data_IF_952558608245
#
_entry.id   IF_952558608245
#
_cell.length_a   1.000
_cell.length_b   1.000
_cell.length_c   1.000
_cell.angle_alpha   90.00
_cell.angle_beta   90.00
_cell.angle_gamma   90.00
#
_symmetry.space_group_name_H-M   'P 1'
#
loop_
_entity.id
_entity.type
_entity.pdbx_description
1 polymer ?
#
# COMPACT_ATOMS: atom_id res chain seq x y z
N UNK A 1 40.48 0.78 -16.62
CA UNK A 1 39.03 1.52 -15.77
C UNK A 1 38.42 2.77 -16.17
N UNK A 2 37.65 3.41 -16.22
CA UNK A 2 37.40 4.29 -17.05
C UNK A 2 36.53 5.64 -15.84
N UNK A 3 37.40 6.62 -15.59
CA UNK A 3 37.08 7.66 -14.38
C UNK A 3 35.89 8.46 -14.77
N UNK A 4 34.51 7.77 -14.43
CA UNK A 4 33.36 8.79 -14.35
C UNK A 4 33.46 9.99 -13.41
N UNK A 5 33.15 11.04 -14.00
CA UNK A 5 32.84 12.23 -13.51
C UNK A 5 31.70 12.82 -13.41
N UNK A 6 31.23 12.37 -12.45
CA UNK A 6 29.77 12.98 -12.12
C UNK A 6 29.73 14.39 -12.19
N UNK A 7 29.04 15.19 -13.09
CA UNK A 7 28.46 16.69 -13.06
C UNK A 7 27.22 16.57 -12.45
N UNK A 8 27.30 17.29 -11.16
CA UNK A 8 25.41 17.67 -10.79
C UNK A 8 25.47 18.83 -11.05
N UNK A 9 24.35 19.38 -12.03
CA UNK A 9 24.06 20.85 -12.03
C UNK A 9 23.07 21.68 -11.17
N UNK A 10 23.53 22.64 -11.17
CA UNK A 10 22.94 23.19 -9.42
C UNK A 10 21.44 23.58 -9.80
N UNK A 11 21.21 23.59 -10.52
CA UNK A 11 19.78 23.41 -11.31
C UNK A 11 18.81 22.14 -10.51
N UNK A 12 19.65 21.25 -10.35
CA UNK A 12 19.09 19.89 -10.02
C UNK A 12 18.87 20.22 -8.37
N UNK A 13 20.21 20.56 -7.79
CA UNK A 13 20.38 20.87 -6.28
C UNK A 13 18.98 21.90 -5.70
N UNK A 14 18.74 22.43 -6.86
CA UNK A 14 17.49 23.94 -6.56
C UNK A 14 15.74 23.32 -6.33
N UNK A 15 15.81 22.22 -7.24
CA UNK A 15 14.60 21.58 -7.33
C UNK A 15 14.46 20.60 -6.30
N UNK A 16 15.32 20.00 -5.73
CA UNK A 16 15.71 19.33 -4.59
C UNK A 16 15.13 19.89 -3.30
N UNK A 17 15.85 20.77 -3.28
CA UNK A 17 15.35 21.38 -2.35
C UNK A 17 14.22 22.37 -1.95
N UNK A 18 13.84 23.02 -2.73
CA UNK A 18 12.36 23.00 -3.50
C UNK A 18 11.26 22.11 -3.67
N UNK A 19 11.51 20.91 -3.74
CA UNK A 19 10.58 20.08 -3.54
C UNK A 19 9.49 19.26 -2.42
N UNK A 20 10.45 20.14 -1.15
CA UNK A 20 10.01 20.32 0.49
C UNK A 20 9.05 21.37 0.48
N UNK A 21 9.06 22.71 0.30
CA UNK A 21 8.41 23.76 -0.02
C UNK A 21 7.02 23.76 -0.69
N UNK A 22 6.08 22.83 -0.58
CA UNK A 22 4.79 23.42 -1.17
C UNK A 22 4.46 23.13 -2.47
N UNK A 23 3.99 21.89 -3.33
CA UNK A 23 2.87 21.58 -3.23
C UNK A 23 1.84 20.56 -3.14
N UNK A 24 1.04 21.16 -2.29
CA UNK A 24 -0.34 20.98 -2.26
C UNK A 24 -1.23 21.22 -3.20
N UNK A 25 -1.15 20.68 -4.17
CA UNK A 25 -2.20 20.72 -5.08
C UNK A 25 -2.75 19.43 -5.49
N UNK A 26 -3.63 19.19 -5.42
CA UNK A 26 -4.63 17.81 -5.49
C UNK A 26 -4.97 17.75 -6.44
N UNK A 27 -4.25 16.00 -7.17
CA UNK A 27 -4.02 15.82 -8.38
C UNK A 27 -5.73 15.82 -9.05
N UNK A 28 -5.62 16.71 -10.18
CA UNK A 28 -6.74 16.55 -10.72
C UNK A 28 -7.07 15.17 -11.56
N UNK A 29 -7.79 14.59 -11.56
CA UNK A 29 -8.32 13.44 -12.51
C UNK A 29 -7.89 13.53 -13.49
N UNK A 30 -6.85 13.31 -14.56
CA UNK A 30 -7.05 13.43 -15.38
C UNK A 30 -7.11 12.29 -16.54
N UNK A 31 -8.25 11.86 -17.03
CA UNK A 31 -8.77 10.44 -17.79
C UNK A 31 -7.93 10.33 -19.01
N UNK A 32 -7.50 8.93 -19.07
CA UNK A 32 -6.33 8.90 -20.20
C UNK A 32 -7.48 8.64 -21.36
N UNK A 33 -7.36 9.87 -22.25
CA UNK A 33 -8.42 9.38 -23.43
C UNK A 33 -7.18 8.31 -24.43
N UNK A 34 -7.92 7.17 -23.99
CA UNK A 34 -7.58 5.88 -24.86
C UNK A 34 -8.18 6.50 -26.41
N UNK A 35 -7.52 6.26 -27.64
CA UNK A 35 -7.99 6.01 -29.05
C UNK A 35 -8.60 5.52 -29.06
N UNK A 36 -10.22 6.07 -29.31
CA UNK A 36 -11.32 4.79 -29.56
C UNK A 36 -11.16 4.37 -30.96
N UNK A 37 -10.64 2.91 -31.21
CA UNK A 37 -10.96 2.25 -32.98
C UNK A 37 -12.20 3.48 -33.45
N UNK A 38 -11.79 3.82 -34.42
CA UNK A 38 -13.08 4.38 -35.16
C UNK A 38 -13.54 3.28 -35.80
N UNK A 39 -14.93 2.49 -35.25
CA UNK A 39 -15.32 1.92 -36.41
C UNK A 39 -15.84 2.66 -37.63
N UNK A 40 -16.04 2.19 -38.46
CA UNK A 40 -16.59 2.81 -39.90
C UNK A 40 -16.38 3.72 -41.13
N UNK A 41 -15.72 2.26 -41.70
CA UNK A 41 -15.82 2.51 -43.15
C UNK A 41 -16.38 1.39 -43.90
N UNK A 42 -17.75 1.50 -43.89
CA UNK A 42 -18.04 0.45 -44.73
C UNK A 42 -18.50 0.86 -46.51
N UNK A 43 -17.37 -0.08 -46.74
CA UNK A 43 -17.48 -0.47 -48.22
C UNK A 43 -17.84 -1.54 -48.70
N UNK A 44 -18.95 -1.57 -49.08
CA UNK A 44 -19.73 -2.88 -49.88
C UNK A 44 -19.08 -2.96 -51.31
N UNK A 45 -18.46 -3.86 -51.44
CA UNK A 45 -18.48 -5.06 -53.39
C UNK A 45 -19.34 -5.45 -53.16
N UNK A 46 -20.08 -4.89 -53.83
CA UNK A 46 -21.24 -5.50 -54.71
C UNK A 46 -21.09 -7.37 -54.83
N UNK A 47 -22.06 -8.10 -54.18
CA UNK A 47 -22.86 -9.61 -54.55
C UNK A 47 -24.02 -8.87 -54.73
N UNK A 48 -23.95 -8.96 -57.13
CA UNK A 48 -25.60 -8.61 -57.44
C UNK A 48 -26.43 -9.93 -57.34
N UNK A 49 -27.83 -9.48 -56.70
CA UNK A 49 -28.97 -10.30 -57.06
C UNK A 49 -30.03 -9.52 -56.66
N UNK A 50 -31.14 -9.27 -57.55
CA UNK A 50 -32.49 -8.94 -57.47
C UNK A 50 -32.82 -10.12 -57.84
N UNK A 51 -34.64 -10.56 -57.65
CA UNK A 51 -35.12 -10.53 -58.16
C UNK A 51 -36.46 -10.84 -58.37
N UNK A 52 -37.07 -9.43 -59.12
CA UNK A 52 -38.47 -9.51 -59.63
C UNK A 52 -38.40 -10.67 -61.05
N UNK A 53 -38.93 -11.72 -60.76
CA UNK A 53 -40.28 -12.08 -61.35
C UNK A 53 -40.36 -12.37 -62.84
N UNK A 54 -41.18 -13.75 -63.36
CA UNK A 54 -41.61 -14.07 -64.44
C UNK A 54 -40.76 -14.69 -65.52
N UNK A 55 -40.72 -16.04 -66.26
CA UNK A 55 -41.86 -16.44 -66.73
C UNK A 55 -41.44 -17.87 -66.91
N UNK A 56 -42.47 -18.74 -67.38
CA UNK A 56 -42.87 -20.34 -67.60
C UNK A 56 -41.99 -21.04 -68.50
N UNK A 57 -41.38 -21.94 -68.59
CA UNK A 57 -41.78 -22.77 -69.18
C UNK A 57 -40.94 -24.97 -68.73
N UNK A 58 -40.93 -25.71 -69.45
CA UNK A 58 -40.86 -26.86 -69.05
C UNK A 58 -40.05 -27.96 -68.68
N UNK A 59 -39.89 -28.67 -67.63
CA UNK A 59 -39.21 -30.16 -67.67
C UNK A 59 -37.73 -30.67 -67.76
N UNK A 60 -36.76 -31.50 -67.38
CA UNK A 60 -37.61 -32.54 -66.34
C UNK A 60 -36.43 -33.09 -65.21
N UNK A 61 -36.63 -33.61 -63.69
CA UNK A 61 -35.84 -34.03 -63.13
C UNK A 61 -35.26 -33.90 -61.90
N UNK A 62 -36.26 -34.78 -60.96
CA UNK A 62 -35.85 -34.00 -59.32
C UNK A 62 -34.21 -34.26 -58.86
N UNK A 63 -33.10 -33.05 -58.19
CA UNK A 63 -32.41 -33.44 -57.93
C UNK A 63 -32.32 -34.08 -56.54
N UNK A 64 -31.78 -35.00 -56.05
CA UNK A 64 -31.23 -35.72 -54.85
C UNK A 64 -30.64 -34.71 -54.23
N UNK A 65 -30.85 -33.99 -53.19
CA UNK A 65 -30.16 -33.09 -51.97
C UNK A 65 -29.32 -34.19 -51.53
N UNK A 66 -28.04 -33.96 -51.18
CA UNK A 66 -27.40 -34.31 -50.25
C UNK A 66 -27.10 -34.39 -48.82
N UNK A 67 -27.02 -35.28 -48.08
CA UNK A 67 -27.19 -35.15 -47.01
C UNK A 67 -26.54 -33.94 -45.97
N UNK A 68 -27.50 -33.43 -45.38
CA UNK A 68 -26.95 -32.53 -44.64
C UNK A 68 -26.08 -32.95 -43.26
N UNK A 69 -24.62 -32.57 -43.37
CA UNK A 69 -23.41 -33.34 -42.54
C UNK A 69 -23.57 -31.56 -41.21
N UNK A 70 -24.16 -32.23 -40.09
CA UNK A 70 -24.27 -31.52 -39.32
C UNK A 70 -22.66 -31.42 -38.62
N UNK A 71 -22.10 -30.39 -37.90
CA UNK A 71 -21.17 -30.46 -37.10
C UNK A 71 -21.70 -31.29 -35.87
N UNK A 72 -20.57 -32.15 -36.19
CA UNK A 72 -20.34 -32.83 -34.65
C UNK A 72 -19.82 -31.67 -33.09
N UNK A 73 -20.65 -31.67 -32.46
CA UNK A 73 -20.38 -30.72 -31.04
C UNK A 73 -19.05 -31.17 -30.18
N UNK A 74 -18.26 -30.71 -30.36
CA UNK A 74 -16.58 -30.89 -29.92
C UNK A 74 -17.16 -31.51 -28.32
N UNK A 75 -16.09 -32.29 -27.80
CA UNK A 75 -16.17 -33.27 -26.97
C UNK A 75 -15.97 -32.22 -25.63
N UNK A 76 -17.40 -32.31 -25.05
CA UNK A 76 -17.42 -31.45 -23.93
C UNK A 76 -15.86 -31.45 -22.73
N UNK A 77 -14.84 -32.32 -22.81
CA UNK A 77 -14.10 -32.39 -22.21
C UNK A 77 -12.80 -31.57 -22.24
N UNK A 78 -13.11 -30.50 -23.30
CA UNK A 78 -11.76 -29.68 -23.33
C UNK A 78 -11.93 -28.54 -22.17
N UNK A 79 -12.94 -28.13 -22.30
CA UNK A 79 -13.68 -27.11 -21.38
C UNK A 79 -13.28 -26.89 -20.13
N UNK A 80 -13.59 -28.18 -19.55
CA UNK A 80 -13.24 -28.60 -17.97
C UNK A 80 -12.00 -29.02 -17.67
N UNK A 81 -10.83 -29.03 -18.32
CA UNK A 81 -9.52 -29.57 -18.39
C UNK A 81 -8.85 -27.74 -17.89
N UNK A 82 -9.62 -26.97 -18.78
CA UNK A 82 -8.99 -25.23 -19.14
C UNK A 82 -9.65 -24.37 -17.82
N UNK A 83 -10.70 -25.03 -17.50
CA UNK A 83 -10.71 -24.74 -16.27
C UNK A 83 -9.88 -25.39 -14.81
N UNK A 84 -9.96 -26.25 -15.16
CA UNK A 84 -9.02 -26.91 -13.67
C UNK A 84 -7.44 -26.62 -14.04
N UNK A 85 -6.73 -26.59 -14.97
CA UNK A 85 -5.52 -25.76 -15.45
C UNK A 85 -5.86 -24.48 -14.41
N UNK A 86 -6.53 -23.55 -14.92
CA UNK A 86 -6.62 -21.99 -14.25
C UNK A 86 -7.31 -22.10 -12.63
N UNK A 87 -8.15 -23.45 -12.36
CA UNK A 87 -7.69 -23.56 -10.45
C UNK A 87 -6.45 -23.98 -9.73
N UNK A 88 -5.53 -24.27 -10.58
CA UNK A 88 -4.22 -24.89 -10.13
C UNK A 88 -2.95 -23.75 -10.07
N UNK A 89 -3.51 -22.96 -11.45
CA UNK A 89 -3.05 -21.65 -11.22
C UNK A 89 -3.24 -20.45 -10.33
N UNK A 90 -4.27 -20.61 -9.80
CA UNK A 90 -5.02 -19.91 -8.81
C UNK A 90 -4.36 -20.39 -7.46
N UNK A 91 -4.53 -21.61 -7.00
CA UNK A 91 -3.93 -22.39 -6.07
C UNK A 91 -2.68 -22.04 -5.67
N UNK A 92 -1.88 -22.05 -6.88
CA UNK A 92 -0.16 -22.07 -6.79
C UNK A 92 -0.12 -20.52 -5.95
N UNK A 93 -1.13 -19.58 -7.01
CA UNK A 93 -0.72 -18.87 -6.56
C UNK A 93 -1.20 -17.77 -5.29
N UNK A 94 -1.62 -18.39 -4.54
CA UNK A 94 -2.21 -18.62 -3.33
C UNK A 94 -1.11 -18.66 -2.21
N UNK A 95 -0.54 -19.96 -2.87
CA UNK A 95 0.68 -20.54 -2.02
C UNK A 95 1.31 -19.39 -1.79
N UNK A 96 2.06 -18.91 -2.96
CA UNK A 96 2.85 -18.09 -3.39
C UNK A 96 3.06 -17.08 -2.41
N UNK A 97 1.65 -16.20 -2.80
CA UNK A 97 1.18 -15.12 -2.06
C UNK A 97 1.48 -15.24 -0.24
N UNK A 98 0.79 -16.37 0.44
CA UNK A 98 0.97 -16.97 1.45
C UNK A 98 2.27 -16.76 2.17
N UNK A 99 3.57 -17.46 1.49
CA UNK A 99 4.69 -17.75 1.95
C UNK A 99 5.42 -16.16 1.87
N UNK A 100 5.09 -15.30 0.84
CA UNK A 100 5.43 -13.60 0.98
C UNK A 100 5.32 -12.93 1.55
N UNK A 101 4.14 -13.39 1.87
CA UNK A 101 3.39 -12.53 3.30
C UNK A 101 4.28 -12.75 4.29
N UNK A 102 4.49 -13.96 4.97
CA UNK A 102 5.21 -14.68 5.77
C UNK A 102 6.75 -13.90 5.46
N UNK A 103 7.09 -13.63 4.44
CA UNK A 103 8.52 -13.19 4.44
C UNK A 103 8.58 -11.72 4.50
N UNK A 104 7.57 -11.05 4.20
CA UNK A 104 7.67 -9.42 4.11
C UNK A 104 7.02 -9.55 5.93
N UNK A 105 6.48 -10.32 6.49
CA UNK A 105 6.03 -10.29 7.87
C UNK A 105 7.37 -10.33 8.94
N UNK A 106 8.17 -11.08 8.66
CA UNK A 106 9.62 -11.50 9.45
C UNK A 106 10.47 -10.20 8.66
N UNK A 107 10.72 -9.76 7.81
CA UNK A 107 11.27 -8.84 7.16
C UNK A 107 11.08 -7.39 7.81
N UNK A 108 9.92 -7.06 8.17
CA UNK A 108 9.17 -6.22 8.60
C UNK A 108 10.08 -6.16 10.23
N UNK A 109 9.56 -7.70 11.04
CA UNK A 109 9.96 -7.39 12.61
C UNK A 109 11.73 -7.09 12.39
N UNK A 110 12.55 -7.54 11.59
CA UNK A 110 13.38 -7.35 11.69
C UNK A 110 14.35 -6.10 11.20
N UNK A 111 13.42 -5.69 10.63
CA UNK A 111 14.19 -3.94 10.06
C UNK A 111 13.61 -3.18 11.37
N UNK A 112 12.19 -3.43 12.07
CA UNK A 112 11.65 -3.01 13.14
C UNK A 112 13.12 -3.15 14.51
N UNK A 113 12.91 -4.58 14.53
CA UNK A 113 13.85 -4.85 15.82
C UNK A 113 16.12 -3.83 15.88
N UNK A 114 15.82 -4.03 14.39
CA UNK A 114 17.18 -3.08 14.15
C UNK A 114 17.15 -1.94 13.96
N UNK A 115 16.59 -1.26 13.55
CA UNK A 115 16.46 0.09 14.04
C UNK A 115 15.55 0.52 15.31
N UNK A 116 15.32 -0.35 16.17
CA UNK A 116 15.31 0.26 17.50
C UNK A 116 16.41 -0.26 18.52
N UNK A 117 17.55 -1.04 18.02
CA UNK A 117 18.76 -1.60 18.08
C UNK A 117 19.43 0.03 17.69
N UNK A 118 19.76 0.19 16.70
CA UNK A 118 20.67 1.53 16.25
C UNK A 118 20.02 2.59 17.05
N UNK A 119 18.66 2.76 17.23
CA UNK A 119 18.39 4.22 18.01
C UNK A 119 18.77 4.21 19.47
N UNK A 120 18.43 2.78 20.23
CA UNK A 120 19.10 2.49 21.62
C UNK A 120 20.47 2.51 21.43
N UNK A 121 21.32 2.58 20.43
CA UNK A 121 23.33 2.54 20.32
C UNK A 121 23.36 3.93 20.29
N UNK A 122 23.17 4.15 18.87
CA UNK A 122 23.65 5.96 17.74
C UNK A 122 22.74 7.00 19.00
N UNK A 123 21.39 6.45 19.15
CA UNK A 123 20.53 8.13 19.58
C UNK A 123 20.10 7.65 21.04
N UNK A 124 21.00 7.45 21.90
CA UNK A 124 20.75 7.66 23.38
C UNK A 124 20.74 9.02 23.61
N UNK A 125 19.87 9.64 23.93
CA UNK A 125 19.74 11.07 24.38
C UNK A 125 21.17 10.88 25.80
N UNK A 126 22.11 11.64 25.71
CA UNK A 126 22.74 11.60 26.96
C UNK A 126 22.08 10.88 28.23
N UNK A 127 23.08 10.49 28.64
CA UNK A 127 21.64 9.43 29.37
C UNK A 127 20.84 10.56 30.81
N UNK A 128 19.65 10.67 30.13
CA UNK A 128 18.49 11.02 30.66
C UNK A 128 18.58 10.65 32.36
N UNK A 129 19.43 11.63 33.11
CA UNK A 129 18.91 11.70 34.62
C UNK A 129 18.03 11.33 35.02
N UNK A 130 17.60 10.38 35.98
CA UNK A 130 16.40 9.65 36.47
C UNK A 130 15.61 11.04 37.41
N UNK A 131 14.80 11.15 37.38
CA UNK A 131 13.88 12.51 37.69
C UNK A 131 14.00 12.33 39.52
N UNK A 132 14.94 13.45 39.64
CA UNK A 132 15.47 13.25 41.02
C UNK A 132 14.78 13.39 41.97
N UNK A 133 13.13 13.43 42.34
CA UNK A 133 12.19 12.96 43.10
C UNK A 133 11.19 12.16 42.67
N UNK A 134 11.14 11.09 41.77
CA UNK A 134 9.91 10.35 41.06
C UNK A 134 9.18 9.93 42.01
N UNK A 135 9.78 8.86 43.38
CA UNK A 135 8.97 8.28 44.28
C UNK A 135 8.12 9.50 45.11
N UNK A 136 8.79 10.55 45.43
CA UNK A 136 7.83 11.72 46.43
C UNK A 136 6.65 11.74 45.43
N UNK A 137 6.88 12.07 44.05
CA UNK A 137 6.42 12.22 43.00
C UNK A 137 5.06 11.56 42.66
N UNK A 138 4.86 10.22 42.93
CA UNK A 138 4.45 8.62 42.53
C UNK A 138 3.59 9.18 43.54
N UNK A 139 4.12 8.85 44.83
CA UNK A 139 3.05 8.62 45.99
C UNK A 139 2.16 10.16 46.07
N UNK A 140 2.47 11.18 46.18
CA UNK A 140 2.23 12.35 45.90
C UNK A 140 0.53 12.03 44.86
N UNK A 141 1.16 11.78 43.49
CA UNK A 141 0.28 11.56 42.20
C UNK A 141 -0.79 10.23 42.47
N UNK A 142 -0.30 9.35 43.13
CA UNK A 142 -1.10 8.30 44.00
C UNK A 142 -2.52 8.50 45.44
N UNK A 143 -2.03 9.31 45.76
CA UNK A 143 -2.52 9.87 47.09
C UNK A 143 -3.50 10.98 46.06
N UNK A 144 -3.18 11.36 45.28
CA UNK A 144 -4.57 12.68 44.85
C UNK A 144 -5.38 11.84 44.09
N UNK A 145 -5.41 10.39 43.42
CA UNK A 145 -5.98 9.23 42.82
C UNK A 145 -7.09 8.98 43.85
N UNK A 146 -6.65 8.78 44.71
CA UNK A 146 -7.26 8.07 45.72
C UNK A 146 -8.16 8.72 46.72
N UNK A 147 -8.20 10.25 46.63
CA UNK A 147 -8.35 11.27 47.21
C UNK A 147 -8.83 12.52 46.55
N UNK A 148 -9.58 12.04 45.55
CA UNK A 148 -10.22 13.49 44.50
C UNK A 148 -11.49 14.22 44.99
N UNK A 149 -12.01 14.01 46.36
CA UNK A 149 -12.86 14.01 47.42
C UNK A 149 -12.44 15.30 48.57
N UNK A 150 -10.78 14.43 49.19
CA UNK A 150 -10.57 15.19 50.20
C UNK A 150 -9.18 15.39 49.65
N UNK A 151 -8.63 17.07 48.72
CA UNK A 151 -7.47 16.88 48.48
C UNK A 151 -6.43 17.21 49.44
N UNK A 152 -6.64 17.64 50.44
CA UNK A 152 -5.97 17.92 51.14
C UNK A 152 -5.41 17.22 52.29
N UNK A 153 -6.00 15.76 52.66
CA UNK A 153 -5.13 14.38 52.71
C UNK A 153 -3.83 14.39 52.23
N UNK A 154 -3.72 14.92 50.98
CA UNK A 154 -2.34 14.63 50.38
C UNK A 154 -1.51 16.05 50.82
N UNK A 155 -1.61 16.66 51.84
CA UNK A 155 -0.66 18.03 51.99
C UNK A 155 0.28 17.18 52.41
N UNK A 156 0.84 16.05 53.25
CA UNK A 156 1.90 15.78 53.60
C UNK A 156 2.66 15.68 52.57
N UNK A 157 2.39 14.48 52.16
CA UNK A 157 3.40 13.94 50.44
C UNK A 157 3.46 15.05 49.41
N UNK A 158 2.57 16.07 49.61
CA UNK A 158 3.19 17.24 48.66
C UNK A 158 3.94 18.09 49.11
N UNK A 159 4.01 18.28 50.50
CA UNK A 159 4.82 18.84 51.01
C UNK A 159 6.44 18.20 50.78
N UNK A 160 6.91 16.58 51.09
CA UNK A 160 7.53 15.52 50.94
C UNK A 160 8.30 15.68 49.18
N UNK A 161 7.37 16.34 48.37
CA UNK A 161 7.73 16.45 46.62
C UNK A 161 8.27 17.59 46.88
N UNK A 162 7.90 18.62 47.14
CA UNK A 162 8.36 20.08 47.52
C UNK A 162 9.95 20.32 48.10
N UNK A 163 10.09 19.43 49.09
CA UNK A 163 11.25 19.31 50.02
C UNK A 163 12.34 18.85 49.01
N UNK A 164 11.89 17.73 48.54
CA UNK A 164 12.36 16.86 47.75
C UNK A 164 13.12 17.81 46.71
N UNK A 165 12.44 18.54 45.81
CA UNK A 165 12.15 19.60 44.80
C UNK A 165 13.52 20.49 45.32
N UNK A 166 13.48 21.32 46.28
CA UNK A 166 14.44 22.47 47.01
C UNK A 166 15.81 21.55 47.15
N UNK A 167 15.78 20.84 47.90
CA UNK A 167 16.86 19.83 48.24
C UNK A 167 17.68 20.11 46.58
N UNK A 168 17.16 19.19 45.80
CA UNK A 168 17.65 19.12 44.41
C UNK A 168 17.82 20.23 43.80
N UNK A 169 17.60 20.77 43.89
CA UNK A 169 17.72 22.86 43.27
C UNK A 169 19.20 23.06 43.51
N UNK A 170 19.13 22.91 44.80
CA UNK A 170 20.39 23.48 46.01
C UNK A 170 21.92 22.59 45.26
N UNK A 171 21.27 20.94 45.35
CA UNK A 171 22.60 20.48 44.91
C UNK A 171 23.27 20.87 43.57
N UNK A 172 22.31 21.07 42.30
CA UNK A 172 22.40 21.39 41.23
C UNK A 172 23.17 23.20 41.01
N UNK A 173 22.88 24.06 42.14
CA UNK A 173 23.15 25.07 41.76
C UNK A 173 24.91 25.63 43.13
N UNK A 174 25.34 24.41 43.36
CA UNK A 174 26.31 23.90 43.89
C UNK A 174 27.22 23.07 43.12
N UNK A 175 26.60 22.81 42.02
CA UNK A 175 27.83 22.15 41.26
C UNK A 175 28.25 22.68 40.56
N UNK A 176 27.81 23.79 39.74
CA UNK A 176 27.94 24.34 39.18
C UNK A 176 28.87 25.79 39.21
N UNK A 177 29.44 25.47 40.18
CA UNK A 177 30.19 26.71 40.85
C UNK A 177 31.63 25.97 41.61
#
# INVERSE_FOLDING_TARGET
MGDFSIQISPDLVNRLVNDGEKLKKKPRRTKPKIPRESARSQTKVNEKHDPEVHKTAPSPGWPVQPPLFFPVPPPAHSANTELDAIKAVIQESEKVLEKLQKQEESMVKEVTERAKDLRDKEFKLPYQKPMPCLADYDACRTCYKENGNDILKCAPLTRSYYDCVRRVKQQVSSADK
#
